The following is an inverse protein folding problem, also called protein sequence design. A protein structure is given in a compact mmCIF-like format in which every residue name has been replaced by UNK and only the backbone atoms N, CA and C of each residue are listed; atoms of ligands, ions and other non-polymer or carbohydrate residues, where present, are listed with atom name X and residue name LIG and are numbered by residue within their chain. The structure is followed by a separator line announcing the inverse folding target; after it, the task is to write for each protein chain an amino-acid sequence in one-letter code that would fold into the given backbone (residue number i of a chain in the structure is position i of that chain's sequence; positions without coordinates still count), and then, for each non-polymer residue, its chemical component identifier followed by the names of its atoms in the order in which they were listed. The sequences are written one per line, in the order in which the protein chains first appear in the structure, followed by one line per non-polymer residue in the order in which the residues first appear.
data_IF_363302715353
#
_entry.id   IF_363302715353
#
_cell.length_a   1.000
_cell.length_b   1.000
_cell.length_c   1.000
_cell.angle_alpha   90.00
_cell.angle_beta   90.00
_cell.angle_gamma   90.00
#
_symmetry.space_group_name_H-M   'P 1'
#
loop_
_entity.id
_entity.type
_entity.pdbx_description
1 polymer ?
#
# COMPACT_ATOMS: atom_id res chain seq x y z
N UNK A 1 13.11 14.34 43.42
CA UNK A 1 12.83 14.20 42.18
C UNK A 1 13.97 15.50 42.17
N UNK A 2 15.29 15.53 41.13
CA UNK A 2 16.18 16.66 41.01
C UNK A 2 15.07 17.93 40.09
N UNK A 3 15.33 18.97 40.18
CA UNK A 3 15.28 20.02 39.10
C UNK A 3 15.31 19.82 37.68
N UNK A 4 16.91 19.54 38.19
CA UNK A 4 16.99 18.61 36.35
C UNK A 4 16.10 17.82 35.82
N UNK A 5 15.66 16.72 36.31
CA UNK A 5 14.85 15.65 35.83
C UNK A 5 13.46 16.42 35.16
N UNK A 6 13.14 16.96 36.20
CA UNK A 6 11.78 17.86 35.48
C UNK A 6 12.18 18.91 34.33
N UNK A 7 13.12 19.48 34.56
CA UNK A 7 13.83 20.66 32.75
C UNK A 7 13.67 19.31 32.01
N UNK A 8 14.52 18.49 32.10
CA UNK A 8 14.33 17.34 31.12
C UNK A 8 13.36 16.96 30.37
N UNK A 9 12.50 16.37 30.86
CA UNK A 9 10.81 16.40 30.79
C UNK A 9 10.16 17.23 30.25
N UNK A 10 10.31 18.33 30.96
CA UNK A 10 10.02 19.68 30.11
C UNK A 10 10.22 19.68 28.47
N UNK A 11 12.17 19.41 28.17
CA UNK A 11 12.46 19.50 26.92
C UNK A 11 11.69 18.39 25.84
N UNK A 12 11.87 17.39 26.56
CA UNK A 12 11.68 16.21 25.96
C UNK A 12 10.10 16.26 25.54
N UNK A 13 9.11 16.95 26.16
CA UNK A 13 7.61 17.19 26.16
C UNK A 13 7.41 18.05 25.17
N UNK A 14 8.31 18.76 24.88
CA UNK A 14 8.08 20.64 23.74
C UNK A 14 8.09 19.32 22.63
N UNK A 15 8.20 18.27 21.94
CA UNK A 15 8.28 18.00 20.55
C UNK A 15 8.85 18.33 19.87
N UNK A 16 9.14 17.71 18.52
CA UNK A 16 10.19 18.60 17.57
C UNK A 16 9.38 19.48 16.53
N UNK A 17 8.81 20.82 16.56
CA UNK A 17 8.37 22.21 16.11
C UNK A 17 8.66 21.90 14.41
N UNK A 18 9.98 22.12 14.43
CA UNK A 18 10.25 22.28 12.97
C UNK A 18 10.46 20.93 12.35
N UNK A 19 8.97 20.37 11.98
CA UNK A 19 8.89 19.23 11.20
C UNK A 19 8.53 19.71 9.96
N UNK A 20 8.87 19.30 9.12
CA UNK A 20 8.60 19.49 7.36
C UNK A 20 7.45 18.86 7.11
N UNK A 21 6.53 19.25 6.73
CA UNK A 21 4.95 18.40 6.29
C UNK A 21 5.03 18.87 4.86
N UNK A 22 4.34 17.69 3.72
CA UNK A 22 4.25 18.24 2.95
C UNK A 22 2.87 17.86 2.54
N UNK A 23 1.85 17.87 1.94
CA UNK A 23 0.46 18.14 1.64
C UNK A 23 0.50 17.21 0.31
N UNK A 24 0.45 15.82 -0.30
CA UNK A 24 0.85 15.41 -1.46
C UNK A 24 -0.79 14.62 -1.29
N UNK A 25 -1.39 15.02 -2.40
CA UNK A 25 -2.73 14.57 -2.80
C UNK A 25 -2.34 12.84 -3.96
N UNK A 26 -2.98 12.05 -3.01
CA UNK A 26 -2.89 10.86 -3.85
C UNK A 26 -4.47 9.88 -3.96
N UNK A 27 -4.57 10.10 -5.66
CA UNK A 27 -5.48 9.08 -6.24
C UNK A 27 -4.93 7.66 -6.09
N UNK A 28 -6.07 7.94 -5.03
CA UNK A 28 -5.87 5.93 -4.58
C UNK A 28 -7.41 5.08 -5.10
N UNK A 29 -7.22 4.05 -5.75
CA UNK A 29 -8.69 3.30 -6.37
C UNK A 29 -8.50 2.55 -4.75
N UNK A 30 -10.10 2.36 -5.00
CA UNK A 30 -10.97 1.23 -4.01
C UNK A 30 -10.25 -0.48 -4.10
N UNK A 31 -10.02 -0.62 -2.90
CA UNK A 31 -9.49 -1.59 -2.83
C UNK A 31 -10.28 -3.12 -3.63
N UNK A 32 -9.57 -4.13 -3.83
CA UNK A 32 -9.93 -5.35 -4.68
C UNK A 32 -9.27 -5.65 -6.12
N UNK A 33 -9.19 -7.10 -6.07
CA UNK A 33 -8.04 -7.17 -7.45
C UNK A 33 -9.60 -8.22 -8.12
N UNK A 34 -9.85 -7.27 -9.16
CA UNK A 34 -10.71 -7.53 -10.28
C UNK A 34 -10.02 -7.02 -11.61
N UNK A 35 -10.90 -7.79 -12.63
CA UNK A 35 -10.78 -6.90 -13.78
C UNK A 35 -11.26 -5.76 -14.34
N UNK A 36 -11.88 -5.12 -13.52
CA UNK A 36 -12.01 -3.69 -13.46
C UNK A 36 -11.54 -3.06 -13.43
N UNK A 37 -10.94 -3.18 -12.21
CA UNK A 37 -9.86 -2.52 -11.57
C UNK A 37 -8.22 -2.61 -12.19
N UNK A 38 -7.96 -3.54 -12.93
CA UNK A 38 -7.11 -3.62 -13.68
C UNK A 38 -6.75 -2.75 -14.87
N UNK A 39 -8.47 -3.05 -15.03
CA UNK A 39 -8.71 -2.09 -16.80
C UNK A 39 -8.88 -0.52 -16.51
N UNK A 40 -9.04 -0.20 -15.19
CA UNK A 40 -9.37 1.08 -14.56
C UNK A 40 -7.37 1.64 -14.62
N UNK A 41 -6.87 0.82 -13.95
CA UNK A 41 -5.56 0.93 -13.23
C UNK A 41 -4.61 1.81 -14.78
N UNK A 42 -4.94 0.94 -16.14
CA UNK A 42 -4.35 0.91 -17.31
C UNK A 42 -4.90 1.88 -17.94
N UNK A 43 -6.31 2.59 -17.89
CA UNK A 43 -6.74 3.40 -18.53
C UNK A 43 -6.03 5.06 -17.55
N UNK A 44 -6.12 4.60 -16.55
CA UNK A 44 -5.45 5.99 -15.90
C UNK A 44 -4.19 6.16 -16.01
N UNK A 45 -2.90 4.91 -16.27
CA UNK A 45 -1.85 5.05 -16.49
C UNK A 45 -1.52 5.04 -18.17
N UNK A 46 -2.60 5.40 -19.21
CA UNK A 46 -2.39 5.54 -20.70
C UNK A 46 -2.02 4.63 -21.02
N UNK A 47 -1.41 3.22 -20.56
CA UNK A 47 -1.13 1.85 -20.79
C UNK A 47 -1.49 1.31 -22.42
N UNK A 48 -0.58 1.58 -23.33
CA UNK A 48 -1.03 0.05 -24.33
C UNK A 48 -2.06 -0.79 -24.48
N UNK A 49 -2.66 -0.96 -25.02
CA UNK A 49 -3.63 -2.25 -25.22
C UNK A 49 -3.27 -3.53 -24.74
N UNK A 50 -2.00 -3.62 -25.73
CA UNK A 50 -1.25 -5.27 -25.54
C UNK A 50 -0.65 -5.45 -23.91
N UNK A 51 -0.47 -4.34 -23.32
CA UNK A 51 -0.04 -4.38 -21.93
C UNK A 51 -1.40 -4.58 -20.78
N UNK A 52 -2.61 -4.04 -21.06
CA UNK A 52 -3.58 -4.17 -20.36
C UNK A 52 -4.06 -5.66 -20.77
N UNK A 53 -3.70 -6.32 -21.75
CA UNK A 53 -4.18 -7.68 -22.14
C UNK A 53 -3.20 -8.51 -21.55
N UNK A 54 -2.07 -8.19 -21.13
CA UNK A 54 -1.42 -8.55 -20.53
C UNK A 54 -1.43 -8.75 -19.34
N UNK A 55 -1.69 -8.23 -18.43
CA UNK A 55 -1.78 -7.62 -17.05
C UNK A 55 -3.44 -8.79 -16.82
N UNK A 56 -4.24 -8.56 -17.71
CA UNK A 56 -5.92 -9.36 -17.16
C UNK A 56 -4.95 -10.49 -17.48
N UNK A 57 -4.53 -11.21 -18.29
CA UNK A 57 -3.84 -12.84 -18.58
C UNK A 57 -3.13 -13.38 -17.81
N UNK A 58 -2.53 -12.19 -16.49
CA UNK A 58 -1.61 -12.45 -15.70
C UNK A 58 -2.79 -12.60 -14.28
N UNK A 59 -3.58 -11.73 -14.21
CA UNK A 59 -4.74 -12.49 -13.15
C UNK A 59 -5.15 -13.44 -13.34
N UNK A 60 -5.81 -13.75 -14.87
CA UNK A 60 -6.49 -15.14 -15.09
C UNK A 60 -5.46 -16.39 -14.75
N UNK A 61 -4.43 -15.90 -14.80
CA UNK A 61 -3.84 -17.59 -14.46
C UNK A 61 -3.20 -17.40 -12.65
N UNK A 62 -3.26 -16.18 -12.15
CA UNK A 62 -3.15 -16.07 -10.71
C UNK A 62 -4.46 -16.78 -10.10
N UNK A 63 -5.47 -16.04 -10.63
CA UNK A 63 -6.82 -16.86 -10.19
C UNK A 63 -6.83 -18.28 -9.79
N UNK A 64 -6.37 -18.91 -11.10
CA UNK A 64 -5.49 -20.81 -10.97
C UNK A 64 -5.11 -20.86 -9.37
N UNK A 65 -4.03 -20.29 -9.23
CA UNK A 65 -2.64 -20.60 -8.20
C UNK A 65 -3.01 -20.84 -7.21
N UNK A 66 -2.57 -21.26 -6.45
CA UNK A 66 -2.81 -21.77 -5.01
C UNK A 66 -1.91 -21.14 -4.21
N UNK A 67 -2.08 -20.51 -3.20
CA UNK A 67 -1.11 -19.85 -2.21
C UNK A 67 0.25 -20.78 -1.70
N UNK A 68 1.65 -20.68 -2.05
CA UNK A 68 2.42 -21.60 -1.60
C UNK A 68 2.84 -21.91 0.15
N UNK A 69 2.68 -22.82 0.60
CA UNK A 69 3.33 -23.17 2.06
C UNK A 69 4.46 -23.89 2.19
N UNK A 70 5.15 -23.85 1.25
CA UNK A 70 6.69 -24.83 1.33
C UNK A 70 7.30 -24.08 2.47
N UNK A 71 7.62 -22.49 2.16
CA UNK A 71 8.25 -21.82 3.03
C UNK A 71 8.26 -22.15 4.85
N UNK A 72 8.79 -22.15 5.85
CA UNK A 72 9.15 -22.15 7.09
C UNK A 72 8.71 -21.04 7.90
N UNK A 73 7.81 -19.98 6.71
CA UNK A 73 7.43 -19.00 7.76
C UNK A 73 6.03 -18.86 8.52
N UNK A 74 5.74 -18.08 8.98
CA UNK A 74 4.35 -17.66 9.81
C UNK A 74 3.91 -16.64 9.86
N UNK A 75 2.38 -16.21 8.85
CA UNK A 75 2.30 -14.89 8.58
C UNK A 75 0.51 -14.89 8.72
N UNK A 76 -0.26 -14.38 9.07
CA UNK A 76 -1.57 -14.23 8.78
C UNK A 76 -2.34 -14.50 7.32
N UNK A 77 -3.22 -15.08 6.95
CA UNK A 77 -3.90 -14.95 5.86
C UNK A 77 -3.52 -13.49 5.14
N UNK A 78 -3.48 -13.94 3.97
CA UNK A 78 -3.46 -12.23 3.47
C UNK A 78 -5.44 -12.18 2.80
N UNK A 79 -5.38 -10.72 3.05
CA UNK A 79 -6.85 -10.56 2.16
C UNK A 79 -5.89 -9.35 0.79
N UNK A 80 -5.97 -10.50 -0.35
CA UNK A 80 -5.63 -9.83 -1.49
C UNK A 80 -7.00 -8.88 -2.00
N UNK A 81 -8.28 -8.68 -1.49
CA UNK A 81 -9.29 -7.95 -1.65
C UNK A 81 -9.41 -6.89 -0.74
N UNK A 82 -8.44 -6.69 -0.15
CA UNK A 82 -8.45 -5.67 1.28
C UNK A 82 -7.32 -4.69 1.12
N UNK A 83 -6.80 -4.92 -0.64
CA UNK A 83 -5.46 -4.24 -1.23
C UNK A 83 -5.97 -3.30 -1.74
N UNK A 84 -5.21 -1.76 -1.74
CA UNK A 84 -5.82 -0.90 -3.03
C UNK A 84 -4.15 -1.44 -3.85
N UNK A 85 -4.87 -1.10 -5.34
CA UNK A 85 -3.58 -1.78 -5.66
C UNK A 85 -2.97 -1.07 -7.19
N UNK A 86 -3.55 0.60 -6.60
CA UNK A 86 -3.07 1.94 -7.32
C UNK A 86 -3.42 3.13 -6.17
N UNK A 87 -2.07 3.79 -6.29
CA UNK A 87 -1.92 5.33 -5.36
C UNK A 87 -1.31 5.81 -6.65
N UNK A 88 -0.93 7.20 -6.81
CA UNK A 88 0.15 8.05 -7.49
C UNK A 88 -0.49 9.53 -7.00
#
# INVERSE_FOLDING_TARGET
MSESARELESLIARGYQHGFVTEIDADTVAPGLNEDVVRLISRKKQEPAFLTEWRLKALRHWLTMREPHWAHVRFAPIDYQAISYYSA
#
